data_IF_681170613601
#
_entry.id   IF_681170613601
#
_cell.length_a   1.000
_cell.length_b   1.000
_cell.length_c   1.000
_cell.angle_alpha   90.00
_cell.angle_beta   90.00
_cell.angle_gamma   90.00
#
_symmetry.space_group_name_H-M   'P 1'
#
loop_
_entity.id
_entity.type
_entity.pdbx_description
1 polymer ?
#
# COMPACT_ATOMS: atom_id res chain seq x y z
N UNK A 1 15.11 -3.08 0.78
CA UNK A 1 15.45 -2.04 1.24
C UNK A 1 13.91 -1.28 0.91
N UNK A 2 13.77 -0.31 2.06
CA UNK A 2 12.43 0.67 2.16
C UNK A 2 12.51 1.75 1.70
N UNK A 3 11.10 2.06 1.66
CA UNK A 3 11.09 3.81 2.12
C UNK A 3 11.02 4.05 3.12
N UNK A 4 12.19 5.38 3.86
CA UNK A 4 12.32 5.61 4.82
C UNK A 4 11.33 7.11 5.10
N UNK A 5 10.21 7.68 5.83
CA UNK A 5 9.76 8.81 5.53
C UNK A 5 9.92 9.04 6.94
N UNK A 6 10.62 10.15 7.39
CA UNK A 6 10.69 10.66 8.81
C UNK A 6 10.39 12.16 8.22
N UNK A 7 9.46 12.54 9.06
CA UNK A 7 9.44 13.72 9.50
C UNK A 7 8.49 14.37 8.32
N UNK A 8 7.76 13.56 7.25
CA UNK A 8 7.43 13.66 5.97
C UNK A 8 5.68 13.54 6.14
N UNK A 9 4.71 14.27 6.24
CA UNK A 9 3.23 13.98 6.24
C UNK A 9 2.44 13.56 4.58
N UNK A 10 1.71 12.68 4.60
CA UNK A 10 1.37 12.80 3.09
C UNK A 10 -0.37 12.35 3.27
N UNK A 11 -0.59 12.92 4.65
CA UNK A 11 -2.04 13.27 5.19
C UNK A 11 -2.73 13.61 3.64
N UNK A 12 -4.06 12.95 3.06
CA UNK A 12 -4.60 13.70 2.01
C UNK A 12 -4.26 13.27 1.00
N UNK A 13 -2.80 12.97 0.79
CA UNK A 13 -1.87 11.81 -0.84
C UNK A 13 -2.83 10.64 -0.85
N UNK A 14 -2.53 10.20 -2.02
CA UNK A 14 -2.96 9.14 -2.27
C UNK A 14 -2.10 8.20 -3.40
N UNK A 15 -1.29 7.07 -2.82
CA UNK A 15 -0.58 6.34 -3.39
C UNK A 15 -0.71 5.23 -4.28
N UNK A 16 -0.41 5.05 -5.72
CA UNK A 16 -0.64 3.89 -6.48
C UNK A 16 0.47 3.14 -5.90
N UNK A 17 0.30 1.94 -6.07
CA UNK A 17 1.18 0.93 -5.50
C UNK A 17 1.04 -0.70 -6.66
N UNK A 18 2.07 -0.62 -7.48
CA UNK A 18 1.88 -1.90 -7.89
C UNK A 18 2.67 -2.82 -7.14
N UNK A 19 2.60 -4.36 -7.42
CA UNK A 19 2.88 -5.38 -7.00
C UNK A 19 3.21 -5.27 -5.15
N UNK A 20 1.81 -4.46 -4.69
CA UNK A 20 2.13 -3.83 -2.95
C UNK A 20 1.95 -5.13 -1.97
N UNK A 21 1.70 -6.57 -2.85
CA UNK A 21 1.56 -7.55 -2.14
C UNK A 21 3.03 -8.41 -1.46
N UNK A 22 4.07 -7.87 -1.93
CA UNK A 22 4.96 -8.75 -1.86
C UNK A 22 6.39 -7.76 -1.58
N UNK A 23 7.23 -7.78 -1.17
CA UNK A 23 8.52 -7.85 -0.75
C UNK A 23 8.44 -5.86 -0.61
N UNK A 24 9.58 -5.39 -1.42
CA UNK A 24 9.34 -3.55 -1.54
C UNK A 24 8.21 -3.37 -2.10
N UNK A 25 7.27 -3.64 -2.87
CA UNK A 25 5.76 -2.94 -2.65
C UNK A 25 5.33 -2.79 -1.38
N UNK A 26 4.90 -3.91 -0.71
CA UNK A 26 4.55 -4.01 -0.11
C UNK A 26 5.20 -3.19 1.54
N UNK A 27 6.50 -3.29 1.89
CA UNK A 27 7.09 -1.74 2.70
C UNK A 27 6.58 -0.78 2.27
N UNK A 28 6.61 -0.69 0.90
CA UNK A 28 6.39 1.35 0.56
C UNK A 28 4.76 1.18 0.90
N UNK A 29 3.95 0.26 0.98
CA UNK A 29 2.78 0.89 0.66
C UNK A 29 2.53 1.38 2.38
N UNK A 30 2.96 0.77 3.42
CA UNK A 30 2.50 -0.05 4.80
C UNK A 30 3.56 1.35 4.71
N UNK A 31 4.76 2.18 4.38
CA UNK A 31 5.53 3.36 4.76
C UNK A 31 4.83 4.81 4.33
N UNK A 32 4.37 4.10 3.32
CA UNK A 32 3.18 5.75 2.79
C UNK A 32 1.94 5.50 3.90
N UNK A 33 1.26 4.57 4.09
CA UNK A 33 0.32 4.67 5.22
C UNK A 33 0.62 5.20 6.49
N UNK A 34 1.67 4.77 7.10
CA UNK A 34 2.34 5.55 8.55
C UNK A 34 2.08 6.78 8.37
N UNK A 35 2.68 7.40 7.14
CA UNK A 35 2.98 8.32 6.85
C UNK A 35 1.24 9.27 6.85
N UNK A 36 0.65 7.96 6.43
CA UNK A 36 -0.68 9.40 6.52
C UNK A 36 -1.73 9.55 5.06
N UNK A 37 -0.96 8.93 4.46
CA UNK A 37 -1.57 8.18 2.34
C UNK A 37 -2.31 7.35 2.58
N UNK A 38 -3.23 7.63 1.53
CA UNK A 38 -4.21 6.49 1.27
C UNK A 38 -3.51 5.88 0.29
N UNK A 39 -4.15 4.38 0.27
CA UNK A 39 -3.55 3.80 -0.84
C UNK A 39 -4.23 3.21 -1.95
N UNK A 40 -4.03 2.69 -2.64
CA UNK A 40 -4.24 1.61 -4.03
C UNK A 40 -3.20 1.21 -4.31
N UNK A 41 -3.86 -0.34 -4.00
CA UNK A 41 -2.79 -1.42 -4.57
C UNK A 41 -2.98 -2.18 -5.60
N UNK A 42 -2.36 -2.65 -6.16
CA UNK A 42 -2.51 -3.87 -7.60
C UNK A 42 -1.51 -4.73 -7.50
N UNK A 43 -2.43 -5.88 -7.56
CA UNK A 43 -1.25 -7.28 -7.47
C UNK A 43 -2.36 -8.18 -7.93
N UNK A 44 -1.86 -9.46 -8.09
CA UNK A 44 -2.69 -10.59 -8.68
C UNK A 44 -3.17 -11.79 -7.68
N UNK A 45 -2.75 -11.51 -6.38
CA UNK A 45 -3.30 -12.48 -5.31
C UNK A 45 -4.31 -11.65 -4.16
N UNK A 46 -5.30 -12.30 -4.69
CA UNK A 46 -6.59 -11.81 -3.48
C UNK A 46 -6.56 -11.39 -2.37
N UNK A 47 -5.89 -12.78 -1.70
CA UNK A 47 -5.49 -12.79 -0.39
C UNK A 47 -4.27 -11.78 0.15
N UNK A 48 -3.24 -11.92 -0.44
CA UNK A 48 -2.31 -11.05 -0.08
C UNK A 48 -2.38 -9.43 -0.10
N UNK A 49 -3.47 -9.03 -0.91
CA UNK A 49 -3.88 -7.91 -0.90
C UNK A 49 -4.67 -7.48 0.04
N UNK A 50 -5.46 -8.73 0.38
CA UNK A 50 -6.62 -8.58 2.27
C UNK A 50 -6.11 -8.32 2.95
N UNK A 51 -5.00 -9.27 2.84
CA UNK A 51 -4.28 -9.35 4.41
C UNK A 51 -3.36 -8.13 4.15
N UNK A 52 -2.66 -7.41 2.99
CA UNK A 52 -2.19 -5.80 3.38
C UNK A 52 -3.36 -4.96 3.62
N UNK A 53 -4.36 -4.87 3.42
CA UNK A 53 -5.69 -4.48 3.47
C UNK A 53 -5.73 -4.30 4.79
N UNK A 54 -5.57 -5.16 5.90
CA UNK A 54 -6.04 -5.53 7.10
C UNK A 54 -5.35 -4.54 8.23
N UNK A 55 -4.16 -4.03 7.01
CA UNK A 55 -3.12 -3.68 8.29
C UNK A 55 -3.04 -2.02 8.25
N UNK A 56 -3.19 -2.17 6.89
CA UNK A 56 -3.29 -0.44 6.35
C UNK A 56 -4.67 0.22 7.11
N UNK A 57 -5.58 -0.58 7.29
CA UNK A 57 -6.73 0.16 7.87
C UNK A 57 -6.33 0.32 8.91
N UNK A 58 -5.57 -0.24 9.93
CA UNK A 58 -5.67 -0.13 11.27
C UNK A 58 -4.95 1.36 11.27
N UNK A 59 -4.39 1.57 10.48
CA UNK A 59 -3.46 3.21 10.53
C UNK A 59 -4.51 4.32 9.93
N UNK A 60 -5.74 3.93 9.59
CA UNK A 60 -7.07 5.07 9.32
C UNK A 60 -6.85 5.52 8.28
N UNK A 61 -6.05 5.31 7.64
CA UNK A 61 -6.34 5.64 6.24
C UNK A 61 -6.99 5.06 5.10
N UNK A 62 -7.37 5.10 3.89
CA UNK A 62 -8.11 4.43 3.28
C UNK A 62 -6.80 3.88 1.94
N UNK A 63 -7.73 2.08 1.75
CA UNK A 63 -7.30 1.35 1.16
C UNK A 63 -7.98 0.77 -0.01
N UNK A 64 -8.18 0.88 -1.24
CA UNK A 64 -8.81 0.71 -2.28
C UNK A 64 -7.62 -0.46 -3.09
N UNK A 65 -8.10 -1.94 -3.27
CA UNK A 65 -7.10 -2.75 -4.00
C UNK A 65 -8.30 -2.96 -5.45
N UNK A 66 -6.94 -3.48 -6.51
CA UNK A 66 -7.22 -4.21 -7.36
C UNK A 66 -6.86 -5.20 -7.45
N UNK A 67 -7.18 -6.39 -8.09
CA UNK A 67 -6.56 -7.72 -8.33
C UNK A 67 -6.42 -7.48 -9.98
N UNK A 68 -5.35 -7.70 -10.21
CA UNK A 68 -5.16 -7.14 -11.19
C UNK A 68 -3.56 -7.60 -12.08
N UNK A 69 -3.78 -8.69 -13.31
CA UNK A 69 -2.61 -8.99 -13.59
C UNK A 69 -1.85 -8.47 -14.99
N UNK A 70 -0.85 -7.63 -14.05
CA UNK A 70 0.03 -6.43 -15.67
C UNK A 70 0.34 -7.13 -16.70
N UNK A 71 1.31 -8.55 -15.86
CA UNK A 71 2.05 -9.23 -16.78
C UNK A 71 1.41 -9.35 -17.86
N UNK A 72 1.34 -8.76 -19.38
CA UNK A 72 0.84 -9.40 -19.83
C UNK A 72 1.39 -9.47 -21.48
#
# INVERSE_FOLDING_TARGET
MGIFLKDITLKGKTALVTGATKGLGRGAAEAIAEAGGNIIAIGRNQSELNSLGKKIKKLKVQYTSFNCDVTN
#
